data_IF_069115098812
#
_entry.id   IF_069115098812
#
_cell.length_a   1.000
_cell.length_b   1.000
_cell.length_c   1.000
_cell.angle_alpha   90.00
_cell.angle_beta   90.00
_cell.angle_gamma   90.00
#
_symmetry.space_group_name_H-M   'P 1'
#
loop_
_entity.id
_entity.type
_entity.pdbx_description
1 polymer ?
#
# COMPACT_ATOMS: atom_id res chain seq x y z
N UNK A 1 -15.05 1.78 20.05
CA UNK A 1 -15.01 1.29 21.80
C UNK A 1 -13.78 0.81 21.36
N UNK A 2 -13.16 1.25 22.66
CA UNK A 2 -11.84 0.43 23.10
C UNK A 2 -12.53 -0.74 24.03
N UNK A 3 -11.83 -1.63 23.91
CA UNK A 3 -11.45 -3.02 24.26
C UNK A 3 -11.64 -2.72 25.92
N UNK A 4 -12.91 -3.25 26.58
CA UNK A 4 -12.93 -3.42 27.73
C UNK A 4 -12.42 -4.05 28.73
N UNK A 5 -11.15 -5.14 28.01
CA UNK A 5 -10.44 -5.09 28.99
C UNK A 5 -9.12 -4.71 28.97
N UNK A 6 -8.55 -3.88 29.99
CA UNK A 6 -7.92 -3.33 29.67
C UNK A 6 -5.67 -3.32 29.62
N UNK A 7 -5.42 -2.79 29.26
CA UNK A 7 -4.06 -3.01 29.00
C UNK A 7 -3.69 -3.51 27.45
N UNK A 8 -3.89 -4.62 27.22
CA UNK A 8 -3.60 -5.00 26.11
C UNK A 8 -4.52 -4.64 24.41
N UNK A 9 -5.03 -3.22 25.10
CA UNK A 9 -5.97 -2.55 23.60
C UNK A 9 -4.89 -1.54 22.93
N UNK A 10 -4.93 -1.97 21.66
CA UNK A 10 -4.16 -0.89 20.99
C UNK A 10 -4.16 0.28 20.45
N UNK A 11 -3.37 1.08 20.67
CA UNK A 11 -3.38 2.96 20.55
C UNK A 11 -4.24 3.61 19.59
N UNK A 12 -4.41 4.60 19.59
CA UNK A 12 -5.45 5.19 18.47
C UNK A 12 -4.51 5.45 17.25
N UNK A 13 -3.40 5.09 16.95
CA UNK A 13 -3.00 5.03 15.56
C UNK A 13 -3.16 3.75 15.18
N UNK A 14 -2.75 2.83 16.07
CA UNK A 14 -3.07 1.06 15.44
C UNK A 14 -4.52 1.18 15.18
N UNK A 15 -5.51 1.75 16.08
CA UNK A 15 -6.67 1.65 15.66
C UNK A 15 -7.55 2.45 14.06
N UNK A 16 -6.79 3.46 13.80
CA UNK A 16 -6.72 3.95 12.39
C UNK A 16 -5.81 2.95 11.47
N UNK A 17 -5.08 2.50 11.88
CA UNK A 17 -3.97 1.68 11.10
C UNK A 17 -4.90 0.56 10.75
N UNK A 18 -5.93 -0.19 11.46
CA UNK A 18 -6.76 -1.67 11.22
C UNK A 18 -7.70 -0.62 10.48
N UNK A 19 -8.36 0.14 10.41
CA UNK A 19 -9.52 0.80 9.51
C UNK A 19 -9.16 0.94 8.45
N UNK A 20 -7.84 2.03 8.61
CA UNK A 20 -7.54 2.19 6.66
C UNK A 20 -6.87 0.57 5.94
N UNK A 21 -6.69 -0.14 6.46
CA UNK A 21 -5.94 -1.63 6.14
C UNK A 21 -7.01 -2.68 5.99
N UNK A 22 -8.53 -2.41 6.38
CA UNK A 22 -9.62 -3.15 6.22
C UNK A 22 -9.96 -2.57 4.68
N UNK A 23 -9.80 -1.40 4.53
CA UNK A 23 -10.70 -0.82 3.71
C UNK A 23 -12.36 -0.61 3.41
N UNK A 24 -12.45 -0.47 4.67
CA UNK A 24 -14.63 -0.63 5.08
C UNK A 24 -14.53 -1.78 5.39
N UNK A 25 -14.52 -2.84 5.01
CA UNK A 25 -14.54 -4.58 4.93
C UNK A 25 -13.88 -5.39 5.75
N UNK A 26 -15.11 -6.37 6.20
CA UNK A 26 -14.26 -7.53 6.82
C UNK A 26 -12.89 -8.20 6.44
N UNK A 27 -11.80 -8.22 7.12
CA UNK A 27 -10.83 -9.02 6.38
C UNK A 27 -10.95 -10.35 6.62
N UNK A 28 -11.73 -11.14 6.64
CA UNK A 28 -12.34 -12.78 5.87
C UNK A 28 -12.50 -12.52 4.73
N UNK A 29 -11.37 -13.21 3.97
CA UNK A 29 -11.36 -13.86 2.91
C UNK A 29 -12.88 -13.58 2.28
N UNK A 30 -13.81 -14.81 2.74
CA UNK A 30 -15.04 -15.15 2.57
C UNK A 30 -16.12 -14.59 3.12
N UNK A 31 -16.14 -13.21 3.70
CA UNK A 31 -17.11 -12.15 4.15
C UNK A 31 -16.57 -10.66 3.54
N UNK A 32 -18.51 -10.62 2.56
CA UNK A 32 -17.65 -9.18 1.92
C UNK A 32 -18.84 -8.22 2.70
N UNK A 33 -19.17 -8.39 3.77
CA UNK A 33 -19.71 -6.95 4.55
C UNK A 33 -18.79 -5.84 4.76
N UNK A 34 -19.47 -4.78 4.60
CA UNK A 34 -19.10 -3.56 5.54
C UNK A 34 -19.46 -3.27 6.44
N UNK A 35 -18.13 -2.90 7.20
CA UNK A 35 -17.81 -2.60 8.84
C UNK A 35 -18.71 -1.28 9.12
N UNK A 36 -18.88 -0.04 8.48
CA UNK A 36 -19.71 1.20 8.60
C UNK A 36 -21.13 0.75 7.71
N UNK A 37 -22.11 0.55 8.61
CA UNK A 37 -23.73 0.25 7.41
C UNK A 37 -24.52 1.68 7.87
N UNK A 38 -25.32 2.28 7.18
CA UNK A 38 -26.01 3.29 7.40
C UNK A 38 -27.56 2.27 7.54
N UNK A 39 -27.61 2.72 8.79
CA UNK A 39 -29.08 2.13 9.52
C UNK A 39 -30.25 4.22 9.75
N UNK A 40 -31.04 3.87 8.77
CA UNK A 40 -31.80 4.90 9.43
C UNK A 40 -31.08 6.14 9.02
N UNK A 41 -30.08 6.49 8.50
CA UNK A 41 -29.59 7.72 8.41
C UNK A 41 -28.31 8.01 9.30
N UNK A 42 -27.97 6.96 10.17
CA UNK A 42 -27.19 6.99 11.02
C UNK A 42 -25.87 5.96 10.49
N UNK A 43 -24.65 6.17 10.79
CA UNK A 43 -23.72 5.44 10.09
C UNK A 43 -23.65 4.76 11.23
N UNK A 44 -23.45 3.51 11.78
CA UNK A 44 -23.00 2.51 13.11
C UNK A 44 -21.80 1.62 12.57
N UNK A 45 -21.50 1.62 13.64
CA UNK A 45 -19.73 0.83 13.36
C UNK A 45 -20.21 -0.59 13.60
N UNK A 46 -19.85 -1.70 12.68
CA UNK A 46 -20.22 -3.61 13.44
C UNK A 46 -18.69 -4.10 13.77
N UNK A 47 -17.57 -3.13 13.45
CA UNK A 47 -16.40 -3.87 13.49
C UNK A 47 -15.72 -4.21 14.86
N UNK A 48 -15.54 -5.28 15.19
CA UNK A 48 -15.04 -5.44 15.72
C UNK A 48 -13.05 -5.83 15.64
N UNK A 49 -12.01 -5.00 16.55
CA UNK A 49 -10.42 -5.65 16.49
C UNK A 49 -10.60 -6.79 17.37
N UNK A 50 -9.93 -7.90 16.37
CA UNK A 50 -9.83 -9.59 17.45
C UNK A 50 -8.25 -9.37 17.29
N UNK A 51 -8.02 -10.46 18.32
CA UNK A 51 -6.59 -10.55 18.61
C UNK A 51 -6.58 -11.72 18.10
N UNK A 52 -5.38 -12.25 16.75
CA UNK A 52 -4.91 -12.94 16.63
C UNK A 52 -3.98 -14.09 17.50
N UNK A 53 -3.45 -13.75 18.47
CA UNK A 53 -3.12 -14.14 19.83
C UNK A 53 -3.90 -13.08 20.94
N UNK A 54 -4.68 -14.24 21.89
CA UNK A 54 -5.37 -13.97 22.71
C UNK A 54 -4.50 -12.28 23.95
N UNK A 55 -5.31 -11.63 24.23
CA UNK A 55 -5.37 -10.55 24.75
C UNK A 55 -4.37 -10.37 26.09
N UNK A 56 -5.25 -12.00 26.85
CA UNK A 56 -4.42 -12.42 27.60
C UNK A 56 -4.14 -13.92 28.14
N UNK A 57 -3.66 -14.61 28.57
CA UNK A 57 -3.10 -15.76 28.88
C UNK A 57 -4.45 -16.46 29.21
N UNK A 58 -5.74 -16.12 29.44
CA UNK A 58 -6.31 -17.47 29.59
C UNK A 58 -7.53 -17.48 28.24
N UNK A 59 -7.19 -16.31 27.36
CA UNK A 59 -8.17 -16.81 26.07
C UNK A 59 -7.78 -17.67 25.01
N UNK A 60 -8.61 -17.33 24.05
CA UNK A 60 -8.00 -18.21 22.60
C UNK A 60 -6.99 -18.08 21.84
N UNK A 61 -6.04 -19.19 21.82
CA UNK A 61 -4.62 -19.22 20.99
C UNK A 61 -4.16 -17.82 22.27
N UNK A 62 -4.01 -17.81 23.17
CA UNK A 62 -3.18 -17.33 24.45
C UNK A 62 -1.58 -17.75 24.00
N UNK A 63 -0.60 -16.87 23.90
CA UNK A 63 0.37 -16.69 23.60
C UNK A 63 1.59 -16.38 24.78
N UNK A 64 1.60 -16.71 25.64
CA UNK A 64 1.94 -16.07 27.16
C UNK A 64 3.02 -15.18 27.01
N UNK A 65 4.40 -15.69 25.98
CA UNK A 65 5.62 -14.98 25.61
C UNK A 65 5.00 -13.30 24.94
N UNK A 66 4.30 -13.10 24.58
CA UNK A 66 4.01 -11.93 24.17
C UNK A 66 3.61 -10.60 25.38
N UNK A 67 4.36 -9.50 25.44
CA UNK A 67 4.77 -8.12 26.12
C UNK A 67 2.91 -7.68 25.48
N UNK A 68 2.69 -6.73 26.36
CA UNK A 68 1.20 -6.10 26.57
C UNK A 68 1.47 -5.20 25.24
N UNK A 69 2.49 -4.50 24.64
CA UNK A 69 2.50 -3.95 23.73
C UNK A 69 2.54 -4.95 22.10
N UNK A 70 3.06 -6.21 22.15
CA UNK A 70 2.99 -6.76 21.01
C UNK A 70 1.67 -7.31 21.11
N UNK A 71 1.26 -7.55 22.36
CA UNK A 71 -1.17 -7.79 22.19
C UNK A 71 -1.67 -7.08 21.67
N UNK A 72 -1.52 -5.83 21.77
CA UNK A 72 -1.92 -4.44 21.14
C UNK A 72 -1.50 -4.00 19.85
N UNK A 73 -0.13 -4.21 19.26
CA UNK A 73 0.03 -3.78 18.19
C UNK A 73 -0.50 -4.43 16.81
N UNK A 74 -0.41 -3.59 16.06
CA UNK A 74 -0.87 -3.94 14.83
C UNK A 74 -1.17 -5.19 14.24
N UNK A 75 0.27 -5.92 14.44
CA UNK A 75 0.62 -7.22 13.66
C UNK A 75 -0.22 -8.56 14.36
N UNK A 76 -0.42 -8.48 15.57
CA UNK A 76 -1.43 -9.36 16.17
C UNK A 76 -3.27 -9.07 16.38
N UNK A 77 -3.42 -7.79 15.72
CA UNK A 77 -4.75 -7.42 15.39
C UNK A 77 -5.16 -7.78 14.14
N UNK A 78 -6.56 -7.84 13.49
CA UNK A 78 -7.37 -7.79 12.51
C UNK A 78 -8.47 -7.41 13.16
N UNK A 79 -9.20 -6.59 12.02
CA UNK A 79 -10.45 -6.03 11.65
C UNK A 79 -11.67 -6.89 10.97
N UNK A 80 -12.93 -7.25 11.91
CA UNK A 80 -13.82 -8.34 11.14
C UNK A 80 -15.10 -7.85 11.68
N UNK A 81 -15.75 -7.99 11.12
CA UNK A 81 -17.13 -7.36 11.60
C UNK A 81 -17.82 -8.75 12.55
N UNK A 82 -18.96 -8.22 13.66
CA UNK A 82 -19.03 -9.15 14.62
C UNK A 82 -19.66 -10.75 14.61
N UNK A 83 -19.77 -10.94 13.65
CA UNK A 83 -19.59 -12.39 13.13
C UNK A 83 -18.89 -12.96 13.04
N UNK A 84 -18.09 -12.85 12.12
CA UNK A 84 -16.73 -13.08 11.89
C UNK A 84 -15.70 -13.35 13.19
N UNK A 85 -15.91 -12.34 13.90
CA UNK A 85 -15.00 -12.14 15.53
C UNK A 85 -15.75 -13.48 16.15
N UNK A 86 -16.87 -13.32 16.66
CA UNK A 86 -17.93 -14.17 17.22
C UNK A 86 -17.23 -15.77 16.72
N UNK A 87 -17.05 -16.22 15.24
CA UNK A 87 -16.64 -17.37 14.74
C UNK A 87 -15.37 -17.70 15.52
N UNK A 88 -14.37 -16.84 15.05
CA UNK A 88 -12.46 -17.44 15.39
C UNK A 88 -12.56 -17.36 17.39
N UNK A 89 -13.19 -16.70 17.64
CA UNK A 89 -13.05 -16.97 18.78
C UNK A 89 -14.15 -17.71 19.75
N UNK A 90 -14.82 -18.42 19.14
CA UNK A 90 -16.04 -19.51 19.92
C UNK A 90 -15.49 -20.98 19.07
N UNK A 91 -14.70 -20.75 18.01
CA UNK A 91 -14.14 -22.07 17.34
C UNK A 91 -12.69 -21.75 17.00
N UNK A 92 -11.84 -21.57 18.36
CA UNK A 92 -10.46 -21.51 18.02
C UNK A 92 -9.38 -22.42 17.49
N UNK A 93 -9.88 -24.05 17.46
CA UNK A 93 -9.12 -25.32 16.71
C UNK A 93 -9.55 -24.94 15.36
N UNK A 94 -10.89 -24.19 14.83
CA UNK A 94 -11.33 -24.58 13.23
C UNK A 94 -10.59 -23.17 12.47
N UNK A 95 -10.03 -21.92 13.69
CA UNK A 95 -9.51 -21.04 13.29
C UNK A 95 -8.26 -20.66 14.28
N UNK A 96 -7.19 -21.34 13.93
CA UNK A 96 -5.89 -21.02 14.57
C UNK A 96 -5.40 -19.74 13.82
N UNK A 97 -4.11 -18.97 14.69
CA UNK A 97 -3.41 -18.32 14.29
C UNK A 97 -3.43 -18.04 13.04
N UNK A 98 -2.16 -19.02 12.61
CA UNK A 98 -2.04 -19.53 11.19
C UNK A 98 -2.67 -18.60 10.67
N UNK A 99 -4.14 -19.63 10.35
CA UNK A 99 -5.67 -19.02 9.51
C UNK A 99 -5.59 -17.52 9.73
N UNK A 100 -5.87 -17.43 10.80
CA UNK A 100 -6.11 -15.51 11.12
C UNK A 100 -5.00 -14.69 10.65
N UNK A 101 -4.05 -15.19 10.58
CA UNK A 101 -2.48 -14.73 9.69
C UNK A 101 -2.57 -14.42 8.47
N UNK A 102 -3.42 -15.60 7.86
CA UNK A 102 -3.16 -15.89 6.09
C UNK A 102 -4.35 -15.17 5.52
N UNK A 103 -5.54 -14.86 6.54
CA UNK A 103 -6.85 -13.85 6.24
C UNK A 103 -6.64 -12.43 6.25
N UNK A 104 -5.69 -11.94 7.00
CA UNK A 104 -5.07 -10.73 7.14
C UNK A 104 -4.00 -10.35 5.47
N UNK A 105 -3.51 -11.22 5.10
CA UNK A 105 -2.42 -11.22 4.51
C UNK A 105 -3.00 -11.52 3.02
N UNK A 106 -3.83 -12.51 2.68
CA UNK A 106 -4.88 -12.20 1.68
C UNK A 106 -5.61 -11.03 1.27
N UNK A 107 -6.18 -10.59 2.38
CA UNK A 107 -6.88 -9.29 2.89
C UNK A 107 -5.73 -7.90 1.84
N UNK A 108 -4.93 -7.86 2.18
CA UNK A 108 -3.81 -6.77 1.83
C UNK A 108 -3.56 -6.63 0.51
N UNK A 109 -3.36 -8.49 -0.28
CA UNK A 109 -3.40 -8.77 -1.26
C UNK A 109 -4.52 -8.53 -2.45
N UNK A 110 -5.70 -8.11 -1.83
CA UNK A 110 -7.06 -7.98 -2.16
C UNK A 110 -7.13 -6.96 -2.82
N UNK A 111 -6.68 -6.20 -1.25
CA UNK A 111 -6.60 -4.21 -1.10
C UNK A 111 -5.67 -3.76 -2.44
N UNK A 112 -4.28 -4.56 -2.63
CA UNK A 112 -3.52 -4.32 -3.39
C UNK A 112 -3.85 -4.54 -5.14
N UNK A 113 -4.72 -5.55 -5.08
CA UNK A 113 -4.83 -5.44 -6.65
C UNK A 113 -6.38 -4.80 -6.80
N UNK A 114 -6.90 -4.33 -6.06
CA UNK A 114 -7.76 -3.51 -6.31
C UNK A 114 -7.28 -1.96 -6.45
N UNK A 115 -6.02 -1.37 -5.94
CA UNK A 115 -4.90 -0.31 -6.49
C UNK A 115 -4.66 -0.74 -7.24
N UNK A 116 -4.63 -1.68 -8.73
CA UNK A 116 -4.11 -2.16 -9.40
C UNK A 116 -2.66 -2.61 -9.38
N UNK A 117 -1.85 -3.21 -8.14
CA UNK A 117 -0.36 -3.78 -8.01
C UNK A 117 -1.17 -5.29 -8.20
N UNK A 118 -0.70 -5.74 -9.54
CA UNK A 118 -1.41 -7.07 -9.31
C UNK A 118 0.08 -7.73 -9.79
N UNK A 119 0.40 -8.84 -9.46
CA UNK A 119 1.46 -10.25 -9.39
C UNK A 119 1.00 -10.62 -10.89
N UNK A 120 2.16 -10.77 -11.46
CA UNK A 120 2.30 -11.39 -13.10
C UNK A 120 2.68 -12.42 -13.06
N UNK A 121 2.01 -13.43 -13.83
CA UNK A 121 2.73 -14.89 -14.49
C UNK A 121 3.91 -14.57 -15.03
N UNK A 122 4.64 -13.23 -15.80
CA UNK A 122 6.27 -13.43 -16.12
C UNK A 122 6.18 -12.36 -16.23
N UNK A 123 7.73 -12.13 -17.07
CA UNK A 123 7.87 -10.87 -17.19
C UNK A 123 7.84 -10.17 -18.48
N UNK A 124 6.69 -10.63 -19.35
CA UNK A 124 6.36 -9.86 -20.52
C UNK A 124 5.22 -9.34 -20.09
N UNK A 125 4.13 -9.86 -19.16
CA UNK A 125 2.73 -9.53 -18.65
C UNK A 125 3.26 -8.40 -17.62
N UNK A 126 4.75 -8.44 -16.74
CA UNK A 126 4.88 -7.61 -15.58
C UNK A 126 5.27 -6.35 -17.13
N UNK A 127 6.06 -6.67 -17.88
CA UNK A 127 6.49 -5.37 -18.75
C UNK A 127 5.54 -4.55 -19.47
N UNK A 128 4.22 -5.42 -19.98
CA UNK A 128 3.43 -4.66 -20.62
C UNK A 128 2.47 -4.15 -20.05
N UNK A 129 2.29 -4.36 -18.61
CA UNK A 129 1.62 -2.97 -17.29
C UNK A 129 2.22 -2.06 -17.32
N UNK A 130 3.70 -1.74 -17.00
CA UNK A 130 4.61 -0.60 -16.89
C UNK A 130 5.02 0.16 -18.52
N UNK A 131 5.22 -0.33 -19.27
CA UNK A 131 5.79 -0.13 -20.34
C UNK A 131 4.99 1.58 -20.77
N UNK A 132 3.43 0.67 -21.17
CA UNK A 132 2.97 2.30 -21.67
C UNK A 132 2.66 3.36 -20.42
N UNK A 133 3.18 3.08 -18.86
CA UNK A 133 3.61 4.23 -17.81
C UNK A 133 4.74 5.09 -18.34
N UNK A 134 5.88 4.31 -18.31
CA UNK A 134 6.97 4.79 -18.63
C UNK A 134 7.27 5.55 -20.06
N UNK A 135 6.44 4.80 -21.66
CA UNK A 135 6.44 5.58 -22.53
C UNK A 135 5.34 7.61 -21.96
N UNK A 136 4.45 7.16 -21.93
CA UNK A 136 3.64 8.25 -21.08
C UNK A 136 4.35 9.18 -20.90
N UNK A 137 5.23 9.36 -19.37
CA UNK A 137 6.62 9.97 -18.52
C UNK A 137 6.98 10.42 -19.63
N UNK A 138 7.74 9.65 -20.59
CA UNK A 138 8.73 10.02 -21.70
C UNK A 138 8.44 11.33 -22.69
N UNK A 139 6.54 10.73 -22.97
CA UNK A 139 6.21 11.96 -23.63
C UNK A 139 6.24 13.06 -22.77
N UNK A 140 5.74 13.06 -21.81
CA UNK A 140 5.76 14.36 -20.88
C UNK A 140 6.63 15.26 -20.77
N UNK A 141 8.06 13.71 -20.47
CA UNK A 141 8.82 14.81 -19.90
C UNK A 141 9.83 15.60 -21.36
N UNK A 142 9.54 14.83 -22.78
CA UNK A 142 9.89 15.80 -23.89
C UNK A 142 9.62 16.59 -24.37
N UNK A 143 7.81 16.57 -23.98
CA UNK A 143 7.00 17.68 -24.92
C UNK A 143 7.17 19.04 -23.14
N UNK A 144 7.03 19.11 -22.11
CA UNK A 144 6.68 20.09 -21.43
C UNK A 144 8.00 19.98 -20.29
N UNK A 145 9.43 19.07 -20.07
CA UNK A 145 10.18 19.55 -19.82
C UNK A 145 11.10 20.79 -19.53
N UNK A 146 11.62 20.80 -18.70
CA UNK A 146 13.04 22.16 -18.64
C UNK A 146 13.97 22.45 -19.91
N UNK A 147 13.96 21.21 -20.96
CA UNK A 147 14.75 21.48 -21.68
C UNK A 147 14.26 22.26 -23.11
N UNK A 148 13.03 22.18 -22.97
CA UNK A 148 12.09 22.83 -23.96
C UNK A 148 12.71 24.53 -24.22
N UNK A 149 12.54 25.25 -25.25
CA UNK A 149 12.80 26.32 -25.30
C UNK A 149 11.52 27.42 -24.88
N UNK A 150 10.69 26.82 -24.33
CA UNK A 150 9.75 27.86 -23.77
C UNK A 150 10.24 27.98 -22.11
N UNK A 151 10.61 26.74 -22.11
CA UNK A 151 11.47 26.84 -20.19
C UNK A 151 12.04 27.39 -20.08
N UNK A 152 13.05 28.46 -20.99
CA UNK A 152 13.66 29.29 -20.92
C UNK A 152 13.03 30.75 -20.83
N UNK A 153 11.47 30.79 -20.97
CA UNK A 153 11.26 32.68 -21.18
C UNK A 153 10.21 32.33 -19.82
N UNK A 154 10.83 33.00 -18.49
CA UNK A 154 9.78 33.09 -17.77
C UNK A 154 7.95 33.45 -17.58
N UNK A 155 8.17 34.29 -18.88
CA UNK A 155 6.16 34.58 -18.94
C UNK A 155 5.17 33.32 -19.91
N UNK A 156 6.55 32.49 -20.32
CA UNK A 156 5.75 31.61 -21.47
C UNK A 156 4.75 30.97 -20.44
N UNK A 157 4.34 30.55 -19.26
CA UNK A 157 3.82 29.73 -18.30
C UNK A 157 4.13 28.15 -18.41
N UNK A 158 5.20 27.42 -19.07
CA UNK A 158 6.20 26.43 -19.35
C UNK A 158 6.55 25.41 -17.99
N UNK A 159 6.99 26.59 -17.10
CA UNK A 159 7.21 26.54 -15.89
C UNK A 159 6.06 25.61 -14.57
N UNK A 160 4.92 26.41 -15.21
CA UNK A 160 3.39 26.00 -14.27
C UNK A 160 3.41 25.05 -15.04
N UNK A 161 2.96 24.50 -16.38
CA UNK A 161 2.43 23.30 -16.86
C UNK A 161 3.19 22.52 -16.48
N UNK A 162 4.96 22.42 -16.49
CA UNK A 162 5.77 21.26 -16.39
C UNK A 162 5.49 20.93 -14.89
N UNK A 163 5.30 22.01 -14.04
CA UNK A 163 4.72 21.80 -12.34
C UNK A 163 3.44 20.70 -12.55
N UNK A 164 2.40 21.04 -13.18
CA UNK A 164 1.38 20.64 -13.22
C UNK A 164 1.16 19.03 -14.20
N UNK A 165 2.00 18.96 -14.99
CA UNK A 165 2.39 17.75 -15.83
C UNK A 165 3.25 16.71 -14.74
N UNK A 166 4.07 17.13 -14.23
CA UNK A 166 4.73 16.37 -12.93
C UNK A 166 4.07 15.75 -11.68
N UNK A 167 3.11 16.39 -11.02
CA UNK A 167 2.16 16.24 -10.46
C UNK A 167 0.89 15.48 -10.75
N UNK A 168 0.72 15.14 -11.93
CA UNK A 168 -0.41 14.96 -12.49
C UNK A 168 -0.56 13.67 -13.14
N UNK A 169 0.50 13.26 -13.77
CA UNK A 169 1.55 12.88 -14.86
C UNK A 169 2.80 11.67 -14.33
N UNK A 170 4.03 12.51 -14.21
CA UNK A 170 4.95 11.97 -14.30
C UNK A 170 4.98 10.96 -12.39
N UNK A 171 5.06 11.96 -11.43
CA UNK A 171 4.95 10.85 -9.96
C UNK A 171 4.16 10.04 -10.03
N UNK A 172 2.71 10.00 -10.72
CA UNK A 172 1.49 9.19 -10.26
C UNK A 172 2.03 7.76 -11.05
N UNK A 173 2.89 7.90 -12.22
CA UNK A 173 3.21 6.99 -12.92
C UNK A 173 4.37 5.93 -12.11
N UNK A 174 5.73 7.22 -11.76
CA UNK A 174 6.08 6.37 -11.20
C UNK A 174 6.19 5.44 -10.07
N UNK A 175 5.30 6.34 -9.29
CA UNK A 175 5.17 5.65 -7.92
C UNK A 175 4.42 3.89 -8.77
N UNK A 176 3.36 4.11 -9.28
CA UNK A 176 2.99 2.60 -9.79
C UNK A 176 4.04 1.67 -10.39
N UNK A 177 5.06 2.30 -11.57
CA UNK A 177 5.93 1.50 -11.60
C UNK A 177 6.67 0.79 -10.48
N UNK A 178 6.96 1.48 -9.67
CA UNK A 178 7.41 1.57 -8.43
C UNK A 178 6.53 0.32 -7.84
N UNK A 179 5.45 0.44 -7.35
CA UNK A 179 4.58 -0.64 -6.71
C UNK A 179 4.14 -2.31 -7.55
N UNK A 180 4.33 -1.63 -8.81
CA UNK A 180 4.31 -3.02 -10.19
C UNK A 180 5.67 -3.92 -9.89
N UNK A 181 6.73 -3.16 -9.58
CA UNK A 181 7.84 -3.73 -9.36
C UNK A 181 8.19 -4.72 -8.31
N UNK A 182 7.94 -3.56 -7.05
CA UNK A 182 7.71 -4.17 -5.79
C UNK A 182 7.16 -5.30 -5.16
N UNK A 183 5.74 -5.33 -6.26
CA UNK A 183 5.18 -6.95 -5.95
C UNK A 183 5.83 -7.76 -6.59
N UNK A 184 6.25 -7.49 -7.86
CA UNK A 184 7.00 -8.46 -8.60
C UNK A 184 8.35 -8.65 -8.76
N UNK A 185 9.27 -8.36 -7.20
CA UNK A 185 10.09 -8.45 -7.59
C UNK A 185 10.80 -9.98 -7.78
N UNK A 186 10.38 -10.82 -7.59
CA UNK A 186 10.86 -12.82 -7.96
C UNK A 186 10.79 -12.48 -9.58
N UNK A 187 10.20 -11.44 -10.42
CA UNK A 187 10.75 -11.41 -11.82
C UNK A 187 11.55 -10.67 -12.11
N UNK A 188 12.45 -10.09 -11.49
CA UNK A 188 13.94 -8.63 -11.73
C UNK A 188 14.91 -9.75 -11.42
N UNK A 189 15.63 -9.60 -12.51
CA UNK A 189 17.24 -10.10 -12.35
C UNK A 189 17.97 -9.19 -11.20
N UNK A 190 19.00 -9.55 -10.55
CA UNK A 190 19.97 -8.88 -9.81
C UNK A 190 20.42 -7.64 -10.22
N UNK A 191 20.27 -7.46 -11.39
CA UNK A 191 20.85 -5.79 -11.87
C UNK A 191 19.63 -5.23 -11.97
N UNK A 192 18.56 -5.58 -12.65
CA UNK A 192 17.42 -5.04 -11.86
C UNK A 192 16.53 -4.42 -10.85
N UNK A 193 16.93 -5.36 -9.96
CA UNK A 193 16.92 -5.21 -8.68
C UNK A 193 17.64 -3.63 -8.15
N UNK A 194 18.71 -3.50 -8.84
CA UNK A 194 19.56 -2.39 -8.32
C UNK A 194 19.62 -0.85 -9.37
N UNK A 195 18.81 -1.18 -10.59
CA UNK A 195 17.90 -0.40 -10.98
C UNK A 195 16.86 0.01 -10.84
N UNK A 196 16.13 -0.71 -10.10
CA UNK A 196 15.02 -0.29 -9.28
C UNK A 196 14.95 0.63 -8.18
N UNK A 197 16.25 0.48 -7.18
CA UNK A 197 16.85 0.94 -5.93
C UNK A 197 17.31 2.14 -6.61
N UNK A 198 17.70 2.90 -7.69
CA UNK A 198 18.17 3.97 -8.42
C UNK A 198 17.16 4.90 -9.12
N UNK A 199 16.05 3.99 -9.28
CA UNK A 199 14.78 4.30 -9.42
C UNK A 199 13.91 5.16 -8.68
N UNK A 200 14.29 4.59 -7.27
CA UNK A 200 13.29 4.51 -6.28
C UNK A 200 13.84 6.22 -5.92
N UNK A 201 15.38 5.97 -5.43
CA UNK A 201 15.74 7.73 -4.92
C UNK A 201 15.81 8.96 -6.43
N UNK A 202 15.83 8.50 -7.42
CA UNK A 202 15.36 9.68 -8.27
C UNK A 202 13.56 10.14 -8.43
N UNK A 203 12.54 8.85 -8.17
CA UNK A 203 11.43 9.46 -7.87
C UNK A 203 11.62 10.05 -6.33
N UNK A 204 11.92 9.90 -5.38
CA UNK A 204 12.62 10.65 -3.98
C UNK A 204 12.72 11.99 -4.14
N UNK A 205 14.07 12.31 -4.89
CA UNK A 205 14.30 13.79 -5.05
C UNK A 205 13.20 14.53 -6.01
N UNK A 206 12.31 13.50 -6.95
CA UNK A 206 11.23 14.41 -8.00
C UNK A 206 10.36 14.76 -7.05
N UNK A 207 9.80 14.08 -6.33
CA UNK A 207 9.00 14.31 -4.82
C UNK A 207 8.95 15.67 -3.70
N UNK A 208 10.96 15.72 -3.61
CA UNK A 208 11.57 16.30 -3.00
C UNK A 208 11.13 17.75 -3.44
N UNK A 209 11.81 17.98 -4.81
CA UNK A 209 11.29 19.46 -5.81
C UNK A 209 10.08 19.65 -5.93
N UNK A 210 8.99 18.95 -6.34
CA UNK A 210 7.79 18.97 -6.87
C UNK A 210 6.60 19.37 -5.82
N UNK A 211 6.83 18.40 -4.81
CA UNK A 211 6.03 18.47 -3.59
C UNK A 211 6.89 19.07 -2.19
N UNK A 212 7.51 18.74 -1.80
CA UNK A 212 8.47 19.07 -0.54
C UNK A 212 9.08 20.50 -1.01
N UNK A 213 9.33 21.24 -2.13
CA UNK A 213 9.71 22.49 -2.51
C UNK A 213 11.30 22.64 -2.29
N UNK A 214 11.76 21.58 -2.29
CA UNK A 214 13.43 21.52 -2.29
C UNK A 214 13.96 22.13 -3.03
N UNK A 215 15.15 22.87 -3.58
CA UNK A 215 15.78 23.35 -4.01
C UNK A 215 17.45 22.97 -4.35
N UNK A 216 17.17 21.37 -4.34
CA UNK A 216 18.07 20.70 -5.34
C UNK A 216 17.95 20.06 -6.13
N UNK A 217 19.11 19.43 -7.01
CA UNK A 217 18.73 18.86 -8.41
C UNK A 217 18.43 17.53 -8.42
N UNK A 218 17.52 16.97 -8.68
CA UNK A 218 17.02 15.85 -8.77
C UNK A 218 17.98 15.22 -10.08
N UNK A 219 18.57 13.62 -9.06
CA UNK A 219 18.82 12.51 -10.13
C UNK A 219 18.32 12.73 -11.35
N UNK A 220 19.03 11.76 -12.62
CA UNK A 220 18.44 11.73 -13.61
C UNK A 220 17.95 10.00 -13.71
N UNK A 221 17.03 10.11 -14.57
CA UNK A 221 16.22 8.98 -14.93
C UNK A 221 17.26 7.77 -14.81
N UNK A 222 17.27 6.61 -14.34
CA UNK A 222 17.97 5.60 -14.77
C UNK A 222 17.64 4.68 -16.10
N UNK A 223 19.03 5.11 -16.62
CA UNK A 223 18.77 4.18 -18.15
C UNK A 223 18.30 2.66 -18.27
N UNK A 224 18.70 2.17 -17.15
CA UNK A 224 18.20 0.48 -16.98
C UNK A 224 16.89 0.22 -17.14
N UNK A 225 16.16 1.68 -16.51
CA UNK A 225 14.62 1.51 -16.68
C UNK A 225 13.78 1.49 -17.81
N UNK A 226 14.87 1.86 -18.86
CA UNK A 226 14.13 1.55 -19.97
C UNK A 226 14.42 0.27 -20.85
N UNK A 227 14.75 -0.28 -20.67
CA UNK A 227 15.34 -2.41 -20.36
C UNK A 227 15.02 -3.27 -19.67
N UNK A 228 14.42 -2.32 -18.65
CA UNK A 228 13.47 -3.76 -17.29
C UNK A 228 12.64 -4.57 -17.78
N UNK A 229 12.59 -5.35 -17.47
CA UNK A 229 11.67 -6.46 -17.93
C UNK A 229 11.92 -7.06 -19.24
N UNK A 230 12.75 -6.59 -20.24
CA UNK A 230 12.68 -6.99 -21.42
C UNK A 230 13.11 -8.21 -22.37
N UNK A 231 13.68 -8.59 -21.32
CA UNK A 231 15.00 -10.21 -21.01
C UNK A 231 14.12 -11.39 -20.88
#
# INVERSE_FOLDING_TARGET
MACARGAASPDTNTQRRLFAASGGYCQNPNCVRELFIDADGQAVNVAEMAHVFAANDDGPRAKPELTKEERGAFENLILLCAICHTMIDKAPDAFPDTRILEWKREHTKKLAAVFGVTNFPDRAAAREAIAPLLAKNHAIFSQYGPHIEAARDPESGAAETWRRKMLTGILPNNNRVLAQLDANRHLLSGEELKTVEVFRQHVDDLEAVHIGGANEDASCFPAGMQTILEK
#
